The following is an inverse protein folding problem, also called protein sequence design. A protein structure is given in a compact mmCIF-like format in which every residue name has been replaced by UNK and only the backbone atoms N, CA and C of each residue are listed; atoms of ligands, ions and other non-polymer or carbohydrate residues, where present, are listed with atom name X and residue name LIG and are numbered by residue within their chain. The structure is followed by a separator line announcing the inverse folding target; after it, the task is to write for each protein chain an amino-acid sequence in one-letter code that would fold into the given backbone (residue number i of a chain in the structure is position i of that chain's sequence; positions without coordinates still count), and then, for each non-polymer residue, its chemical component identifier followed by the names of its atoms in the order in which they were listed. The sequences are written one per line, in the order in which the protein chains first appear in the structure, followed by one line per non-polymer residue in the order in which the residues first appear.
data_IF_539462023213
#
_entry.id   IF_539462023213
#
_cell.length_a   1.000
_cell.length_b   1.000
_cell.length_c   1.000
_cell.angle_alpha   90.00
_cell.angle_beta   90.00
_cell.angle_gamma   90.00
#
_symmetry.space_group_name_H-M   'P 1'
#
loop_
_entity.id
_entity.type
_entity.pdbx_description
1 polymer ?
#
# COMPACT_ATOMS: atom_id res chain seq x y z
N UNK A 1 3.32 12.77 0.94
CA UNK A 1 3.25 12.07 2.58
C UNK A 1 4.31 11.45 3.27
N UNK A 2 5.10 11.08 2.70
CA UNK A 2 6.81 10.42 2.76
C UNK A 2 7.05 11.65 3.99
N UNK A 3 7.55 12.40 3.31
CA UNK A 3 8.12 13.27 3.77
C UNK A 3 7.55 14.33 4.82
N UNK A 4 6.10 14.27 5.07
CA UNK A 4 5.40 14.98 6.42
C UNK A 4 5.58 13.90 7.31
N UNK A 5 5.31 12.30 7.38
CA UNK A 5 5.08 11.46 8.14
C UNK A 5 6.82 11.10 8.66
N UNK A 6 7.95 11.60 7.79
CA UNK A 6 9.55 12.14 8.47
C UNK A 6 9.73 12.79 9.28
N UNK A 7 8.96 14.04 9.44
CA UNK A 7 9.01 15.27 10.28
C UNK A 7 8.56 15.35 11.40
N UNK A 8 7.47 14.16 11.65
CA UNK A 8 6.93 13.72 12.90
C UNK A 8 6.46 12.02 13.43
N UNK A 9 7.26 11.64 13.11
CA UNK A 9 7.09 9.89 12.67
C UNK A 9 6.35 9.53 14.38
N UNK A 10 6.39 9.77 15.38
CA UNK A 10 6.08 9.98 16.73
C UNK A 10 4.76 10.44 16.83
N UNK A 11 3.90 11.13 15.85
CA UNK A 11 2.52 11.68 15.76
C UNK A 11 1.60 11.21 14.41
N UNK A 12 2.88 10.85 13.76
CA UNK A 12 2.12 10.67 12.14
C UNK A 12 2.08 9.06 12.06
N UNK A 13 1.66 8.78 11.02
CA UNK A 13 1.22 6.80 10.66
C UNK A 13 0.98 7.56 9.46
N UNK A 14 2.07 7.29 8.52
CA UNK A 14 1.67 6.81 7.20
C UNK A 14 0.83 5.98 6.27
N UNK A 15 0.13 5.97 5.62
CA UNK A 15 -0.32 4.89 4.61
C UNK A 15 0.08 6.08 3.12
N UNK A 16 -0.29 4.65 2.53
CA UNK A 16 0.00 5.51 0.57
C UNK A 16 -1.24 4.36 -0.05
N UNK A 17 -1.98 5.47 -0.66
CA UNK A 17 -3.06 4.84 -1.00
C UNK A 17 -2.63 3.78 -2.82
N UNK A 18 -3.07 3.04 -3.02
CA UNK A 18 -2.51 1.80 -3.98
C UNK A 18 -4.23 1.76 -4.56
N UNK A 19 -3.89 1.67 -6.40
CA UNK A 19 -4.87 0.99 -6.97
C UNK A 19 -4.71 -0.22 -7.11
N UNK A 20 -5.09 -1.53 -6.83
CA UNK A 20 -4.59 -2.55 -7.19
C UNK A 20 -4.78 -3.18 -8.20
N UNK A 21 -5.49 -2.89 -9.39
CA UNK A 21 -5.98 -3.20 -10.90
C UNK A 21 -4.57 -2.68 -11.50
N UNK A 22 -3.94 -1.62 -10.93
CA UNK A 22 -2.90 -0.92 -12.02
C UNK A 22 -1.41 -2.20 -12.32
N UNK A 23 -1.50 -1.69 -13.29
CA UNK A 23 -0.14 -3.37 -13.65
C UNK A 23 1.16 -3.55 -12.80
N UNK A 24 1.62 -1.88 -12.17
CA UNK A 24 2.95 -2.15 -11.24
C UNK A 24 2.33 -1.90 -9.90
N UNK A 25 1.12 -1.94 -9.42
CA UNK A 25 0.52 -2.21 -8.27
C UNK A 25 1.49 -2.92 -7.21
N UNK A 26 2.07 -4.12 -7.49
CA UNK A 26 2.70 -4.71 -6.46
C UNK A 26 4.05 -4.18 -6.34
N UNK A 27 4.83 -3.43 -7.40
CA UNK A 27 6.19 -2.59 -7.10
C UNK A 27 5.82 -1.87 -6.50
N UNK A 28 5.12 -0.92 -6.32
CA UNK A 28 4.70 0.44 -5.19
C UNK A 28 4.19 -0.21 -4.10
N UNK A 29 3.20 -1.40 -3.78
CA UNK A 29 3.71 -2.58 -2.54
C UNK A 29 5.12 -2.26 -1.89
N UNK A 30 5.81 -2.98 -2.87
CA UNK A 30 7.26 -3.22 -2.05
C UNK A 30 7.88 -1.64 -2.09
N UNK A 31 7.93 -1.04 -3.17
CA UNK A 31 8.50 0.66 -2.70
C UNK A 31 7.98 1.17 -1.33
N UNK A 32 7.19 0.97 -0.91
CA UNK A 32 6.53 1.76 -0.28
C UNK A 32 6.98 1.07 1.61
N UNK A 33 6.57 0.27 1.29
CA UNK A 33 7.17 -0.77 2.62
C UNK A 33 8.62 -0.87 2.69
N UNK A 34 8.94 -1.66 2.07
CA UNK A 34 10.76 -1.39 2.08
C UNK A 34 11.51 -0.11 2.17
N UNK A 35 11.48 0.52 1.19
CA UNK A 35 12.29 1.78 0.64
C UNK A 35 11.60 3.14 2.17
N UNK A 36 10.23 3.28 1.83
CA UNK A 36 9.44 4.17 2.34
C UNK A 36 8.90 3.92 3.71
N UNK A 37 9.31 2.47 4.10
CA UNK A 37 8.61 2.30 5.74
C UNK A 37 7.39 2.88 6.39
N UNK A 38 6.57 3.52 5.35
CA UNK A 38 5.05 3.29 5.57
C UNK A 38 4.56 1.90 5.74
N UNK A 39 3.16 2.56 7.06
CA UNK A 39 3.28 1.45 7.80
C UNK A 39 1.76 0.68 7.76
N UNK A 40 1.44 0.97 6.16
CA UNK A 40 0.05 0.30 5.42
C UNK A 40 -0.06 0.87 4.61
N UNK A 41 -1.36 0.49 3.67
CA UNK A 41 -1.44 0.31 2.45
C UNK A 41 -3.20 1.02 2.46
N UNK A 42 -3.78 1.68 2.20
CA UNK A 42 -5.10 1.59 2.05
C UNK A 42 -5.80 2.18 0.39
N UNK A 43 -6.89 1.02 0.02
CA UNK A 43 -7.49 0.86 -1.32
C UNK A 43 -8.59 1.31 -1.06
N UNK A 44 -9.11 2.27 -1.89
CA UNK A 44 -10.71 2.41 -2.28
C UNK A 44 -11.11 1.72 -2.88
N UNK A 45 -12.66 0.81 -2.91
CA UNK A 45 -12.82 -0.02 -3.55
C UNK A 45 -13.97 0.73 -4.57
N UNK A 46 -12.90 1.50 -5.89
CA UNK A 46 -13.57 1.94 -6.94
C UNK A 46 -14.03 0.90 -7.96
N UNK A 47 -15.27 0.33 -8.47
CA UNK A 47 -15.39 -0.56 -9.35
C UNK A 47 -15.31 -1.94 -9.27
N UNK A 48 -14.91 -2.18 -7.60
CA UNK A 48 -14.17 -3.33 -7.86
C UNK A 48 -14.46 -3.76 -5.70
N UNK A 49 -14.65 -5.51 -5.56
CA UNK A 49 -15.17 -5.33 -4.14
C UNK A 49 -13.46 -6.23 -3.32
N UNK A 50 -13.23 -6.11 -2.02
CA UNK A 50 -12.55 -7.04 -1.63
C UNK A 50 -11.79 -7.95 -1.71
N UNK A 51 -13.26 -8.83 -2.27
CA UNK A 51 -13.30 -10.36 -2.27
C UNK A 51 -12.77 -10.97 -3.17
N UNK A 52 -12.59 -9.78 -4.73
CA UNK A 52 -12.40 -10.25 -5.99
C UNK A 52 -11.26 -10.58 -6.41
N UNK A 53 -10.91 -11.99 -7.23
CA UNK A 53 -9.51 -12.77 -7.25
C UNK A 53 -8.50 -11.47 -8.03
N UNK A 54 -9.12 -10.69 -8.54
CA UNK A 54 -8.12 -9.58 -9.16
C UNK A 54 -7.69 -8.78 -8.96
N UNK A 55 -7.47 -8.80 -7.29
CA UNK A 55 -6.95 -7.97 -6.55
C UNK A 55 -5.85 -8.80 -5.68
N UNK A 56 -6.34 -10.07 -5.32
CA UNK A 56 -5.02 -11.21 -4.65
C UNK A 56 -3.88 -11.00 -4.70
N UNK A 57 -3.42 -10.94 -5.63
CA UNK A 57 -1.90 -10.38 -6.43
C UNK A 57 -1.49 -9.79 -5.87
N UNK A 58 -2.39 -8.52 -4.98
CA UNK A 58 -1.42 -7.35 -4.24
C UNK A 58 -1.94 -8.05 -2.93
N UNK A 59 -2.40 -8.46 -2.29
CA UNK A 59 -2.75 -8.68 -0.59
C UNK A 59 -1.86 -9.71 -0.48
N UNK A 60 -1.33 -10.81 -1.44
CA UNK A 60 -0.30 -11.68 -1.44
C UNK A 60 0.84 -11.07 -1.43
N UNK A 61 1.19 -9.78 -2.40
CA UNK A 61 2.64 -9.50 -1.80
C UNK A 61 2.56 -8.66 -0.29
N UNK A 62 1.33 -7.81 -0.12
CA UNK A 62 1.28 -7.65 1.18
C UNK A 62 1.64 -8.38 2.19
N UNK A 63 1.40 -9.40 2.05
CA UNK A 63 1.24 -10.67 3.31
C UNK A 63 2.98 -11.35 3.24
N UNK A 64 3.36 -11.50 1.76
CA UNK A 64 5.07 -11.56 1.53
C UNK A 64 5.89 -10.85 2.18
N UNK A 65 5.62 -9.72 2.21
CA UNK A 65 6.58 -8.49 3.25
C UNK A 65 6.29 -7.77 4.53
N UNK A 66 5.44 -8.76 5.04
CA UNK A 66 4.91 -8.42 7.01
C UNK A 66 6.13 -8.75 7.40
#
# INVERSE_FOLDING_TARGET
MVKIVAENPERLIGFVWIDPLLPNAKNEVERVIVDYRLQGIKMIPNHLYPYEERIFPVYERIEELK
#
